data_IF_345965271413
#
_entry.id   IF_345965271413
#
_cell.length_a   1.000
_cell.length_b   1.000
_cell.length_c   1.000
_cell.angle_alpha   90.00
_cell.angle_beta   90.00
_cell.angle_gamma   90.00
#
_symmetry.space_group_name_H-M   'P 1'
#
loop_
_entity.id
_entity.type
_entity.pdbx_description
1 polymer ?
#
# COMPACT_ATOMS: atom_id res chain seq x y z
N UNK A 1 -5.00 -19.14 31.29
CA UNK A 1 -4.44 -19.52 30.67
C UNK A 1 -4.96 -20.17 29.33
N UNK A 2 -6.02 -20.49 29.12
CA UNK A 2 -6.97 -21.03 27.98
C UNK A 2 -7.73 -19.30 27.40
N UNK A 3 -7.69 -18.43 27.91
CA UNK A 3 -8.14 -17.41 26.90
C UNK A 3 -7.00 -16.75 26.90
N UNK A 4 -5.91 -16.52 27.06
CA UNK A 4 -4.49 -15.88 26.49
C UNK A 4 -4.13 -16.67 25.49
N UNK A 5 -4.50 -17.67 25.12
CA UNK A 5 -4.70 -18.42 23.92
C UNK A 5 -5.44 -17.88 23.33
N UNK A 6 -6.52 -17.93 23.23
CA UNK A 6 -7.71 -16.69 21.88
C UNK A 6 -6.80 -15.92 21.43
N UNK A 7 -6.14 -15.12 22.47
CA UNK A 7 -5.77 -13.38 21.64
C UNK A 7 -4.70 -13.86 20.46
N UNK A 8 -3.77 -15.28 21.08
CA UNK A 8 -2.67 -15.87 20.05
C UNK A 8 -3.41 -16.48 18.76
N UNK A 9 -4.41 -16.19 18.34
CA UNK A 9 -5.24 -17.30 17.02
C UNK A 9 -6.22 -16.64 16.48
N UNK A 10 -6.33 -14.84 16.33
CA UNK A 10 -6.79 -14.28 15.51
C UNK A 10 -8.40 -14.13 15.45
N UNK A 11 -9.20 -15.08 16.70
CA UNK A 11 -10.64 -15.05 16.12
C UNK A 11 -11.01 -14.29 17.15
N UNK A 12 -10.92 -12.45 16.67
CA UNK A 12 -12.68 -12.18 18.13
C UNK A 12 -12.84 -10.96 16.78
N UNK A 13 -14.55 -11.82 16.82
CA UNK A 13 -15.12 -11.19 15.86
C UNK A 13 -15.79 -9.76 16.30
N UNK A 14 -16.24 -9.00 15.15
CA UNK A 14 -16.99 -8.03 15.43
C UNK A 14 -18.29 -7.80 16.93
N UNK A 15 -18.78 -8.71 17.27
CA UNK A 15 -19.54 -8.98 17.61
C UNK A 15 -18.82 -8.83 19.42
N UNK A 16 -17.87 -9.50 19.45
CA UNK A 16 -17.49 -10.08 20.82
C UNK A 16 -16.19 -8.18 21.44
N UNK A 17 -16.21 -7.69 20.27
CA UNK A 17 -15.63 -6.23 20.55
C UNK A 17 -16.51 -5.33 21.21
N UNK A 18 -17.72 -5.17 21.01
CA UNK A 18 -18.69 -4.64 20.79
C UNK A 18 -19.35 -4.56 22.52
N UNK A 19 -19.35 -6.41 22.97
CA UNK A 19 -20.05 -6.69 23.62
C UNK A 19 -19.02 -6.79 25.34
N UNK A 20 -18.17 -6.39 24.65
CA UNK A 20 -16.77 -6.27 26.07
C UNK A 20 -16.24 -4.87 26.47
N UNK A 21 -16.41 -3.68 25.50
CA UNK A 21 -16.19 -2.63 25.64
C UNK A 21 -16.97 -1.58 26.27
N UNK A 22 -18.57 -1.92 26.69
CA UNK A 22 -19.58 -1.21 26.69
C UNK A 22 -20.14 -0.03 25.91
N UNK A 23 -19.09 0.19 24.79
CA UNK A 23 -19.59 1.66 24.08
C UNK A 23 -20.99 1.62 23.55
N UNK A 24 -21.99 1.14 24.11
CA UNK A 24 -23.43 1.77 24.04
C UNK A 24 -24.06 2.24 24.35
N UNK A 25 -23.81 3.60 24.19
CA UNK A 25 -24.68 5.08 25.33
C UNK A 25 -23.04 5.66 25.45
N UNK A 26 -22.71 6.82 24.46
CA UNK A 26 -22.78 8.17 25.07
C UNK A 26 -23.09 9.04 24.21
N UNK A 27 -24.30 9.30 23.66
CA UNK A 27 -24.70 10.58 22.66
C UNK A 27 -24.35 11.41 23.86
N UNK A 28 -24.41 12.44 22.99
CA UNK A 28 -24.40 13.92 23.28
C UNK A 28 -23.53 14.57 24.21
N UNK A 29 -22.47 15.45 24.14
CA UNK A 29 -23.05 16.44 24.59
C UNK A 29 -21.61 17.51 23.67
N UNK A 30 -21.77 18.97 23.29
CA UNK A 30 -20.97 19.94 22.59
C UNK A 30 -20.39 19.96 21.29
N UNK A 31 -21.03 20.74 20.53
CA UNK A 31 -20.86 21.14 19.23
C UNK A 31 -20.95 22.51 20.04
N UNK A 32 -19.38 23.08 19.81
CA UNK A 32 -19.09 24.71 19.94
C UNK A 32 -17.89 24.85 19.48
N UNK A 33 -17.17 25.02 18.27
CA UNK A 33 -15.84 25.83 17.75
C UNK A 33 -14.65 24.35 18.20
N UNK A 34 -14.90 24.07 16.70
CA UNK A 34 -13.40 23.41 16.50
C UNK A 34 -12.66 24.34 16.04
N UNK A 35 -11.86 25.32 16.81
CA UNK A 35 -10.81 26.12 15.94
C UNK A 35 -10.14 25.30 14.65
N UNK A 36 -9.80 26.15 13.93
CA UNK A 36 -9.27 25.10 12.11
C UNK A 36 -8.73 24.24 12.72
N UNK A 37 -8.55 22.74 12.09
CA UNK A 37 -7.42 22.28 12.27
C UNK A 37 -6.39 22.58 11.55
N UNK A 38 -5.07 23.33 11.96
CA UNK A 38 -3.94 23.89 11.75
C UNK A 38 -3.21 22.65 12.33
N UNK A 39 -2.93 22.12 11.06
CA UNK A 39 -1.44 21.11 11.59
C UNK A 39 -0.40 21.48 12.79
N UNK A 40 -0.21 21.61 13.63
CA UNK A 40 0.77 21.94 14.42
C UNK A 40 2.23 20.79 13.76
N UNK A 41 3.50 21.29 13.62
CA UNK A 41 4.51 20.81 13.07
C UNK A 41 4.33 19.59 14.52
N UNK A 42 4.72 18.62 14.83
CA UNK A 42 5.05 17.39 15.37
C UNK A 42 6.60 17.94 15.72
N UNK A 43 6.80 17.87 16.76
CA UNK A 43 8.40 17.81 17.09
C UNK A 43 8.82 16.43 17.78
N UNK A 44 9.89 15.84 17.44
CA UNK A 44 10.50 14.49 17.70
C UNK A 44 10.82 14.74 19.71
N UNK A 45 10.26 14.14 20.13
CA UNK A 45 10.81 14.14 22.04
C UNK A 45 12.41 13.38 21.93
N UNK A 46 12.85 13.77 22.17
CA UNK A 46 14.14 13.37 22.69
C UNK A 46 14.77 12.00 22.66
N UNK A 47 13.56 11.17 23.21
CA UNK A 47 13.70 9.83 22.80
C UNK A 47 12.91 9.17 21.91
N UNK A 48 13.39 8.00 21.66
CA UNK A 48 12.25 7.52 20.54
C UNK A 48 11.13 6.62 20.90
N UNK A 49 10.64 6.54 22.44
CA UNK A 49 9.29 6.37 23.34
C UNK A 49 9.41 4.43 22.96
N UNK A 50 8.62 4.34 23.48
CA UNK A 50 7.95 2.69 23.92
C UNK A 50 7.58 1.73 22.53
N UNK A 51 7.17 3.03 21.64
CA UNK A 51 6.28 2.84 19.80
C UNK A 51 6.68 3.64 18.85
N UNK A 52 7.19 2.73 18.02
CA UNK A 52 6.93 3.65 16.82
C UNK A 52 5.90 3.03 15.60
N UNK A 53 5.51 4.06 15.66
CA UNK A 53 3.99 3.01 14.30
C UNK A 53 4.37 3.66 13.05
N UNK A 54 4.39 2.15 12.13
CA UNK A 54 5.15 2.13 10.69
C UNK A 54 3.56 2.34 10.04
N UNK A 55 3.54 2.98 9.17
CA UNK A 55 2.67 2.58 8.51
C UNK A 55 2.80 2.01 6.75
N UNK A 56 2.70 0.99 5.77
CA UNK A 56 3.33 0.07 5.11
C UNK A 56 2.20 -0.65 4.60
N UNK A 57 3.14 -1.68 3.12
CA UNK A 57 2.58 -2.57 2.42
C UNK A 57 2.19 -3.74 2.79
N UNK A 58 0.97 -4.46 2.43
CA UNK A 58 0.91 -6.00 2.87
C UNK A 58 2.17 -6.71 2.73
N UNK A 59 2.48 -7.56 3.46
CA UNK A 59 3.92 -8.45 3.48
C UNK A 59 5.38 -7.60 2.72
N UNK A 60 5.53 -6.41 3.33
CA UNK A 60 6.31 -5.69 3.60
C UNK A 60 7.53 -5.50 4.11
N UNK A 61 7.06 -6.49 5.07
CA UNK A 61 8.58 -6.27 6.27
C UNK A 61 8.95 -7.53 6.46
N UNK A 62 10.20 -7.87 7.14
CA UNK A 62 10.26 -8.79 7.55
C UNK A 62 9.89 -8.57 9.24
N UNK A 63 9.23 -9.71 10.24
CA UNK A 63 8.95 -9.47 11.53
C UNK A 63 10.35 -9.75 12.34
N UNK A 64 11.45 -10.49 11.78
CA UNK A 64 12.59 -10.11 12.65
C UNK A 64 13.22 -9.05 12.57
N UNK A 65 13.08 -8.13 11.49
CA UNK A 65 13.70 -6.84 11.80
C UNK A 65 13.61 -5.83 12.97
N UNK A 66 11.90 -6.36 13.17
CA UNK A 66 10.95 -5.47 14.06
C UNK A 66 11.49 -6.14 15.59
N UNK A 67 12.08 -7.56 15.62
CA UNK A 67 12.09 -8.13 17.02
C UNK A 67 13.63 -7.44 17.37
N UNK A 68 14.46 -7.31 16.43
CA UNK A 68 15.85 -6.80 16.75
C UNK A 68 15.97 -5.21 16.95
N UNK A 69 14.92 -4.56 15.83
CA UNK A 69 14.67 -2.80 16.65
C UNK A 69 14.28 -3.36 17.97
N UNK A 70 13.16 -3.45 18.02
CA UNK A 70 12.68 -3.95 19.73
C UNK A 70 13.82 -4.58 20.67
N UNK A 71 14.84 -5.11 20.71
CA UNK A 71 15.54 -5.43 21.22
C UNK A 71 16.46 -4.45 21.07
N UNK A 72 17.18 -3.76 20.43
CA UNK A 72 17.96 -2.43 20.46
C UNK A 72 17.77 -1.33 20.85
N UNK A 73 16.42 -1.19 20.64
CA UNK A 73 15.79 0.40 21.21
C UNK A 73 15.00 0.27 22.28
N UNK A 74 14.54 -0.76 22.66
CA UNK A 74 13.21 -1.02 23.69
C UNK A 74 12.02 -0.36 23.18
N UNK A 75 12.13 -0.13 22.22
CA UNK A 75 10.71 0.41 21.58
C UNK A 75 10.16 -0.42 20.55
N UNK A 76 8.65 -0.90 20.76
CA UNK A 76 7.75 -2.11 19.83
C UNK A 76 7.53 -0.87 18.64
N UNK A 77 6.95 -1.89 17.10
CA UNK A 77 6.74 -1.39 16.09
C UNK A 77 5.40 -2.07 16.25
N UNK A 78 4.37 -0.70 15.98
CA UNK A 78 2.96 -0.68 15.68
C UNK A 78 2.98 -0.71 14.12
N UNK A 79 2.11 -2.10 13.10
CA UNK A 79 1.99 -1.88 11.82
C UNK A 79 0.25 -1.57 11.50
N UNK A 80 0.30 -0.61 10.53
CA UNK A 80 -0.50 -0.58 10.10
C UNK A 80 -0.47 -0.25 8.16
N UNK A 81 -1.49 -1.31 7.71
CA UNK A 81 -1.62 -1.77 6.27
C UNK A 81 -2.44 -0.84 5.41
N UNK A 82 -2.14 -0.61 4.27
CA UNK A 82 -2.84 -0.02 3.18
C UNK A 82 -2.86 -0.71 2.18
N UNK A 83 -3.91 -0.77 1.45
CA UNK A 83 -4.15 -0.82 0.47
C UNK A 83 -3.80 -0.24 -0.84
N UNK A 84 -3.75 1.18 -1.11
CA UNK A 84 -2.99 2.05 -2.18
C UNK A 84 -2.55 3.28 -1.70
N UNK A 85 -1.75 4.23 -2.28
CA UNK A 85 -1.26 4.91 -2.11
C UNK A 85 -2.34 6.47 -1.67
N UNK A 86 -3.35 6.32 -2.77
CA UNK A 86 -4.39 7.29 -2.53
C UNK A 86 -4.92 6.97 -0.98
N UNK A 87 -5.53 5.84 -0.69
CA UNK A 87 -5.98 5.44 1.19
C UNK A 87 -4.74 6.18 1.46
N UNK A 88 -3.40 6.29 1.68
CA UNK A 88 -2.85 6.82 2.97
C UNK A 88 -2.89 8.26 2.74
N UNK A 89 -2.43 8.83 1.43
CA UNK A 89 -2.90 10.04 1.10
C UNK A 89 -4.58 10.82 1.53
N UNK A 90 -5.37 9.67 1.54
CA UNK A 90 -6.39 10.71 1.59
C UNK A 90 -6.71 10.89 3.67
N UNK A 91 -5.92 9.44 4.32
CA UNK A 91 -6.33 9.57 5.43
C UNK A 91 -5.03 10.62 6.31
N UNK A 92 -4.00 10.79 5.72
CA UNK A 92 -3.35 11.88 6.13
C UNK A 92 -4.09 13.40 5.66
N UNK A 93 -4.40 13.66 4.82
CA UNK A 93 -5.50 14.52 4.33
C UNK A 93 -6.45 14.84 5.22
N UNK A 94 -7.19 14.04 5.93
CA UNK A 94 -8.49 13.68 6.59
C UNK A 94 -7.78 14.63 8.12
N UNK A 95 -6.44 14.60 8.48
CA UNK A 95 -5.47 14.99 9.82
C UNK A 95 -5.34 13.35 9.97
N UNK A 96 -5.38 12.93 9.78
CA UNK A 96 -4.90 11.47 10.49
C UNK A 96 -3.70 11.59 11.05
N UNK A 97 -3.38 11.57 12.38
CA UNK A 97 -1.81 11.35 12.18
C UNK A 97 -1.58 10.03 13.41
N UNK A 98 -0.31 10.32 14.21
CA UNK A 98 0.11 9.05 14.92
C UNK A 98 0.44 8.01 13.80
N UNK A 99 1.62 8.20 13.02
CA UNK A 99 2.50 7.28 12.03
C UNK A 99 3.56 8.32 12.43
N UNK A 100 4.92 7.71 12.78
CA UNK A 100 6.26 8.13 13.18
C UNK A 100 6.62 7.80 11.98
N UNK A 101 6.59 7.05 11.17
CA UNK A 101 7.17 6.34 9.67
C UNK A 101 6.14 5.18 8.91
N UNK A 102 6.28 6.02 7.40
CA UNK A 102 5.46 5.46 6.41
C UNK A 102 6.06 5.25 5.06
N UNK A 103 5.71 4.67 4.49
CA UNK A 103 6.12 3.98 3.02
C UNK A 103 5.86 3.88 1.54
N UNK A 104 5.39 5.36 1.65
CA UNK A 104 4.57 5.41 0.08
C UNK A 104 5.38 5.21 -1.11
N UNK A 105 4.51 5.33 -2.12
CA UNK A 105 5.64 5.21 -3.67
C UNK A 105 6.02 6.77 -4.08
N UNK A 106 7.20 6.09 -4.91
CA UNK A 106 7.85 7.48 -5.18
C UNK A 106 6.84 9.22 -5.62
N UNK A 107 6.06 8.85 -6.64
CA UNK A 107 5.49 9.87 -7.16
C UNK A 107 4.50 10.77 -6.41
N UNK A 108 4.18 10.62 -4.82
CA UNK A 108 3.15 10.82 -4.02
C UNK A 108 4.36 11.90 -3.42
N UNK A 109 5.43 12.06 -3.14
CA UNK A 109 6.38 12.75 -2.11
C UNK A 109 6.59 13.95 -3.12
N UNK A 110 6.31 14.54 -4.12
CA UNK A 110 6.08 16.46 -4.30
C UNK A 110 4.62 16.44 -4.25
N UNK A 111 3.66 15.68 -3.75
CA UNK A 111 2.36 15.80 -3.20
C UNK A 111 2.41 16.05 -1.52
N UNK A 112 3.15 15.24 -1.02
CA UNK A 112 3.35 15.57 0.56
C UNK A 112 3.72 16.77 1.07
N UNK A 113 5.17 16.95 -0.19
CA UNK A 113 5.84 18.19 0.49
C UNK A 113 5.00 19.23 -0.05
N UNK A 114 4.31 19.56 -1.19
CA UNK A 114 3.80 20.63 -1.77
C UNK A 114 2.36 21.09 -0.21
N UNK A 115 2.04 19.87 0.04
CA UNK A 115 0.65 19.79 1.09
C UNK A 115 1.57 19.78 2.95
N UNK A 116 2.47 20.03 3.13
CA UNK A 116 3.22 19.85 4.09
C UNK A 116 3.35 19.06 5.23
N UNK A 117 2.75 17.56 4.93
CA UNK A 117 2.95 16.61 4.49
C UNK A 117 3.83 15.73 5.77
N UNK A 118 5.14 15.67 5.15
CA UNK A 118 6.29 15.23 5.20
C UNK A 118 7.26 16.28 5.79
N UNK A 119 8.47 16.11 6.37
CA UNK A 119 9.32 16.91 6.47
C UNK A 119 10.20 16.09 6.11
N UNK A 120 11.30 17.24 6.08
CA UNK A 120 12.89 16.49 5.66
C UNK A 120 13.61 15.66 6.25
N UNK A 121 14.30 15.05 5.93
CA UNK A 121 15.08 14.27 6.86
C UNK A 121 16.47 14.35 7.13
N UNK A 122 16.57 14.56 8.66
CA UNK A 122 18.02 15.05 9.47
C UNK A 122 18.63 13.83 9.18
N UNK A 123 19.63 13.93 7.72
CA UNK A 123 20.71 13.09 7.31
C UNK A 123 21.75 13.06 8.30
N UNK A 124 22.40 13.70 10.04
CA UNK A 124 23.07 14.00 10.80
C UNK A 124 22.36 12.38 12.06
N UNK A 125 20.78 12.08 11.74
CA UNK A 125 20.16 10.86 12.45
C UNK A 125 20.20 9.73 11.71
N UNK A 126 20.51 9.60 10.34
CA UNK A 126 21.28 8.61 9.53
C UNK A 126 22.56 8.26 8.97
N UNK A 127 23.39 7.97 9.95
CA UNK A 127 24.17 7.38 9.82
C UNK A 127 24.62 6.16 8.50
N UNK A 128 23.54 5.44 8.64
CA UNK A 128 23.43 4.27 7.76
C UNK A 128 23.18 4.64 6.58
N UNK A 129 22.49 5.91 6.38
CA UNK A 129 22.19 6.27 4.91
C UNK A 129 23.45 6.93 3.47
N UNK A 130 23.48 6.30 2.48
CA UNK A 130 24.55 6.59 1.79
C UNK A 130 23.53 6.38 0.01
N UNK A 131 23.86 7.63 0.12
CA UNK A 131 22.78 8.51 -1.50
C UNK A 131 23.59 7.54 -2.56
N UNK A 132 24.63 7.36 -2.47
CA UNK A 132 25.47 6.66 -3.71
C UNK A 132 25.22 5.06 -3.65
N UNK A 133 24.65 4.56 -2.54
CA UNK A 133 23.98 2.79 -2.70
C UNK A 133 22.74 2.69 -3.19
N UNK A 134 22.46 4.08 -3.76
CA UNK A 134 20.97 3.75 -4.33
C UNK A 134 20.96 4.16 -6.00
N UNK A 135 20.02 3.63 -6.90
CA UNK A 135 20.42 3.80 -8.55
C UNK A 135 18.89 5.14 -8.36
N UNK A 136 19.66 5.96 -8.65
CA UNK A 136 19.44 7.26 -8.92
C UNK A 136 18.15 7.66 -9.71
N UNK A 137 17.64 6.43 -10.46
CA UNK A 137 15.94 6.66 -10.98
C UNK A 137 14.68 6.35 -10.41
N UNK A 138 15.52 5.49 -9.05
CA UNK A 138 14.48 5.15 -7.79
C UNK A 138 14.39 6.12 -6.66
N UNK A 139 15.44 6.39 -6.14
CA UNK A 139 15.88 7.09 -5.28
C UNK A 139 15.87 8.88 -5.16
N UNK A 140 15.83 9.53 -6.62
CA UNK A 140 15.78 11.21 -7.12
C UNK A 140 14.89 11.64 -6.66
N UNK A 141 13.29 10.51 -6.94
CA UNK A 141 12.27 11.77 -6.48
C UNK A 141 11.90 11.75 -5.08
N UNK A 142 12.89 10.95 -4.25
CA UNK A 142 13.02 11.42 -2.84
C UNK A 142 13.15 12.10 -2.64
N UNK A 143 13.95 13.65 -3.08
CA UNK A 143 14.93 14.60 -3.14
C UNK A 143 13.90 15.74 -3.93
N UNK A 144 13.55 16.52 -3.14
CA UNK A 144 12.57 17.88 -3.66
C UNK A 144 13.15 19.18 -3.30
N UNK A 145 13.65 20.43 -4.20
CA UNK A 145 14.32 21.20 -3.89
C UNK A 145 15.59 21.17 -3.44
N UNK A 146 16.27 20.23 -3.12
CA UNK A 146 17.45 19.75 -2.79
C UNK A 146 17.41 19.18 -1.50
N UNK A 147 16.43 19.02 -0.88
CA UNK A 147 16.48 18.80 0.09
C UNK A 147 15.51 16.80 0.05
N UNK A 148 16.05 16.07 1.00
CA UNK A 148 15.67 14.97 0.69
C UNK A 148 14.77 14.73 2.17
N UNK A 149 13.31 13.97 1.41
CA UNK A 149 12.39 13.96 2.01
C UNK A 149 12.02 12.15 2.30
N UNK A 150 12.45 11.18 1.26
CA UNK A 150 12.44 10.41 1.48
C UNK A 150 13.72 9.39 1.01
N UNK A 151 13.87 8.07 1.76
CA UNK A 151 14.62 7.17 1.62
C UNK A 151 14.54 6.09 0.47
N UNK A 152 15.31 5.41 -0.29
CA UNK A 152 14.56 4.14 -1.08
C UNK A 152 14.59 3.30 0.12
N UNK A 153 13.41 2.28 -0.19
CA UNK A 153 13.10 0.86 0.63
C UNK A 153 13.75 -0.08 -0.42
N UNK A 154 12.41 -0.43 -0.80
CA UNK A 154 12.52 -1.59 -2.02
C UNK A 154 11.87 -0.59 -3.40
N UNK A 155 12.26 -1.79 -4.13
CA UNK A 155 12.03 -1.02 -6.15
C UNK A 155 11.29 -2.83 -6.26
N UNK A 156 10.62 -2.65 -7.13
CA UNK A 156 10.15 -3.61 -8.43
C UNK A 156 9.50 -3.10 -9.34
N UNK A 157 8.75 -4.12 -10.30
CA UNK A 157 7.98 -4.18 -11.20
C UNK A 157 6.77 -4.65 -10.97
N UNK A 158 5.24 -4.02 -11.67
CA UNK A 158 4.48 -5.21 -12.20
C UNK A 158 4.24 -6.05 -13.23
N UNK A 159 4.11 -6.94 -12.96
CA UNK A 159 4.16 -8.46 -13.77
C UNK A 159 2.80 -9.10 -14.06
N UNK A 160 3.14 -10.42 -14.59
CA UNK A 160 2.36 -11.17 -14.74
C UNK A 160 2.38 -12.73 -13.50
N UNK A 161 2.07 -12.88 -12.66
CA UNK A 161 2.35 -14.39 -12.46
C UNK A 161 0.93 -15.53 -12.85
N UNK A 162 1.43 -16.40 -13.00
CA UNK A 162 0.80 -17.59 -14.01
C UNK A 162 0.75 -18.73 -13.15
N UNK A 163 -0.13 -19.66 -13.00
CA UNK A 163 -0.08 -21.15 -12.73
C UNK A 163 -0.55 -22.03 -13.89
N UNK A 164 1.04 -22.19 -14.04
CA UNK A 164 1.21 -23.34 -15.42
C UNK A 164 0.58 -24.58 -15.10
N UNK A 165 0.41 -24.90 -13.43
CA UNK A 165 -0.33 -26.32 -13.34
C UNK A 165 -1.83 -26.47 -13.53
N UNK A 166 -2.34 -25.30 -12.94
CA UNK A 166 -3.68 -24.96 -13.60
C UNK A 166 -4.16 -24.56 -15.36
N UNK A 167 -3.22 -23.71 -15.81
CA UNK A 167 -3.12 -23.13 -16.93
C UNK A 167 -2.91 -23.81 -18.17
N UNK A 168 -2.25 -25.20 -17.79
CA UNK A 168 -1.74 -26.31 -18.90
C UNK A 168 -0.46 -26.18 -19.87
N UNK A 169 -0.07 -25.75 -18.66
CA UNK A 169 1.50 -24.96 -19.03
C UNK A 169 1.33 -23.60 -19.54
N UNK A 170 0.35 -23.06 -20.50
CA UNK A 170 0.43 -21.67 -21.39
C UNK A 170 1.62 -20.99 -20.16
N UNK A 171 2.34 -19.91 -21.44
CA UNK A 171 3.21 -18.73 -20.35
C UNK A 171 2.01 -17.46 -21.52
N UNK A 172 2.50 -16.49 -20.67
CA UNK A 172 1.97 -15.26 -20.94
C UNK A 172 3.19 -13.94 -21.04
N UNK A 173 3.18 -13.44 -22.82
CA UNK A 173 4.37 -12.55 -22.73
C UNK A 173 3.73 -11.08 -23.36
N UNK A 174 2.58 -10.77 -22.93
CA UNK A 174 2.23 -9.53 -22.98
C UNK A 174 0.64 -8.80 -22.37
N UNK A 175 0.48 -8.27 -21.76
CA UNK A 175 -0.71 -7.50 -21.59
C UNK A 175 -1.94 -7.81 -22.20
N UNK A 176 -1.62 -7.90 -23.62
CA UNK A 176 -3.12 -7.83 -24.18
C UNK A 176 -3.32 -9.43 -24.20
N UNK A 177 -2.17 -10.32 -24.19
CA UNK A 177 -2.65 -11.91 -23.44
C UNK A 177 -3.77 -11.78 -22.28
N UNK A 178 -2.98 -11.41 -21.10
CA UNK A 178 -3.52 -11.32 -20.13
C UNK A 178 -4.64 -11.13 -19.96
N UNK A 179 -5.11 -9.66 -20.87
CA UNK A 179 -6.48 -9.66 -20.24
C UNK A 179 -7.57 -10.18 -21.68
N UNK A 180 -6.97 -10.67 -22.53
CA UNK A 180 -8.03 -11.60 -23.48
C UNK A 180 -8.55 -12.93 -22.74
N UNK A 181 -7.07 -13.93 -21.80
CA UNK A 181 -7.67 -14.85 -21.54
C UNK A 181 -8.21 -14.82 -20.09
N UNK A 182 -8.41 -13.27 -19.15
CA UNK A 182 -9.10 -13.28 -18.26
C UNK A 182 -10.07 -13.30 -18.65
N UNK A 183 -10.85 -12.61 -19.55
CA UNK A 183 -12.27 -12.71 -20.22
C UNK A 183 -12.28 -14.10 -21.01
N UNK A 184 -11.92 -14.78 -21.14
CA UNK A 184 -12.18 -16.17 -21.52
C UNK A 184 -11.55 -17.56 -21.16
N UNK A 185 -10.30 -18.21 -21.17
CA UNK A 185 -9.98 -19.16 -20.78
C UNK A 185 -9.81 -18.99 -19.15
N UNK A 186 -9.59 -17.95 -18.58
CA UNK A 186 -9.40 -17.80 -17.42
C UNK A 186 -10.53 -17.12 -15.97
N UNK A 187 -11.71 -17.08 -17.17
CA UNK A 187 -13.16 -16.02 -16.60
C UNK A 187 -13.40 -16.69 -15.22
N UNK A 188 -13.23 -15.85 -13.77
CA UNK A 188 -13.48 -16.22 -12.81
C UNK A 188 -12.18 -16.88 -11.88
N UNK A 189 -11.17 -16.96 -12.88
CA UNK A 189 -9.96 -17.36 -12.12
C UNK A 189 -8.61 -16.21 -12.25
N UNK A 190 -9.22 -14.55 -12.52
CA UNK A 190 -7.85 -13.66 -12.56
C UNK A 190 -8.28 -12.74 -11.53
N UNK A 191 -6.86 -12.18 -11.01
CA UNK A 191 -7.07 -11.11 -10.26
C UNK A 191 -6.48 -10.10 -10.47
N UNK A 192 -6.90 -8.80 -10.48
CA UNK A 192 -6.35 -7.36 -10.86
C UNK A 192 -5.85 -6.95 -9.55
N UNK A 193 -4.65 -6.01 -9.57
CA UNK A 193 -4.33 -4.85 -8.69
C UNK A 193 -5.38 -3.89 -8.66
N UNK A 194 -5.31 -4.02 -7.41
CA UNK A 194 -6.24 -3.05 -6.41
C UNK A 194 -5.23 -2.00 -6.16
N UNK A 195 -5.02 -1.35 -7.41
CA UNK A 195 -4.16 -0.18 -7.39
C UNK A 195 -4.55 0.35 -9.18
N UNK A 196 -5.06 1.37 -9.14
CA UNK A 196 -5.00 2.30 -10.08
C UNK A 196 -4.22 2.43 -11.25
N UNK A 197 -3.02 2.72 -10.59
CA UNK A 197 -1.91 3.10 -11.86
C UNK A 197 -1.27 1.59 -12.31
N UNK A 198 -1.28 0.67 -11.63
CA UNK A 198 -1.20 -0.19 -12.14
C UNK A 198 -2.01 -1.08 -12.99
N UNK A 199 -3.24 -0.73 -12.41
CA UNK A 199 -4.68 -1.71 -13.68
C UNK A 199 -4.86 -0.78 -14.96
N UNK A 200 -5.06 0.60 -14.78
CA UNK A 200 -4.76 1.16 -15.82
C UNK A 200 -3.86 1.76 -16.56
N UNK A 201 -2.51 1.55 -15.91
CA UNK A 201 -1.50 1.81 -17.35
C UNK A 201 -1.44 0.39 -18.11
N UNK A 202 -1.72 -0.71 -16.64
CA UNK A 202 -1.63 -2.03 -17.84
C UNK A 202 -2.94 -2.61 -19.53
N UNK A 203 -3.76 -1.74 -18.74
CA UNK A 203 -4.79 -2.03 -19.80
C UNK A 203 -4.50 -0.67 -20.89
N UNK A 204 -3.85 0.39 -20.74
CA UNK A 204 -3.35 1.10 -21.97
C UNK A 204 -2.04 0.54 -22.43
N UNK A 205 -0.85 -0.42 -21.76
CA UNK A 205 -0.29 -1.16 -22.74
C UNK A 205 -0.82 -2.19 -23.42
N UNK A 206 -1.47 -2.58 -23.10
CA UNK A 206 -2.51 -4.04 -23.78
C UNK A 206 -2.65 -3.37 -25.08
N UNK A 207 -2.39 -1.91 -25.63
CA UNK A 207 -3.31 -1.76 -26.46
C UNK A 207 -2.09 -0.65 -26.99
N UNK A 208 -1.20 -0.75 -26.35
CA UNK A 208 0.18 -0.35 -26.94
C UNK A 208 0.83 1.39 -26.60
N UNK A 209 -0.56 1.41 -26.18
CA UNK A 209 0.05 3.60 -25.33
C UNK A 209 0.87 3.47 -24.07
N UNK A 210 0.95 4.46 -24.07
CA UNK A 210 2.36 5.08 -22.83
C UNK A 210 1.30 4.18 -21.72
N UNK A 211 2.07 3.96 -20.47
CA UNK A 211 1.88 3.50 -19.40
C UNK A 211 0.73 4.60 -18.29
N UNK A 212 1.57 5.86 -18.91
CA UNK A 212 1.44 7.11 -18.42
C UNK A 212 0.48 8.30 -19.26
N UNK A 213 -0.35 7.57 -19.68
CA UNK A 213 -1.39 8.31 -20.79
C UNK A 213 -2.21 9.28 -20.02
N UNK A 214 -2.16 10.56 -20.65
CA UNK A 214 -3.24 11.09 -20.04
C UNK A 214 -4.29 11.75 -21.02
N UNK A 215 -3.89 10.57 -22.55
CA UNK A 215 -5.06 11.02 -23.61
C UNK A 215 -6.93 10.75 -23.42
N UNK A 216 -7.34 11.81 -23.84
CA UNK A 216 -8.88 11.03 -23.30
C UNK A 216 -9.49 9.83 -24.14
N UNK A 217 -9.03 9.87 -25.04
CA UNK A 217 -9.17 8.64 -26.13
C UNK A 217 -8.43 7.66 -25.84
N UNK A 218 -7.74 7.19 -24.89
CA UNK A 218 -6.52 6.10 -24.62
C UNK A 218 -7.04 5.57 -23.65
N UNK A 219 -7.58 6.88 -22.62
CA UNK A 219 -8.46 6.41 -21.39
C UNK A 219 -9.55 5.69 -21.76
N UNK A 220 -10.25 6.21 -22.40
CA UNK A 220 -11.65 5.46 -22.57
C UNK A 220 -11.80 4.28 -23.45
N UNK A 221 -10.64 3.66 -24.24
CA UNK A 221 -10.41 2.10 -24.44
C UNK A 221 -10.15 1.26 -23.45
N UNK A 222 -8.79 1.77 -22.68
CA UNK A 222 -8.93 1.34 -21.54
C UNK A 222 -10.18 1.14 -20.41
N UNK A 223 -10.52 2.62 -19.98
CA UNK A 223 -11.93 1.54 -19.04
C UNK A 223 -13.17 0.99 -20.11
N UNK A 224 -13.13 1.00 -20.98
CA UNK A 224 -14.02 -0.11 -21.94
C UNK A 224 -13.34 -1.51 -21.57
N UNK A 225 -11.75 -1.99 -21.65
CA UNK A 225 -11.63 -2.75 -21.59
C UNK A 225 -11.64 -3.35 -19.98
N UNK A 226 -11.53 -2.23 -18.87
CA UNK A 226 -11.85 -2.82 -17.97
C UNK A 226 -13.25 -3.15 -17.43
N UNK A 227 -13.85 -2.35 -17.57
CA UNK A 227 -15.54 -2.52 -17.95
C UNK A 227 -15.74 -3.76 -17.87
N UNK A 228 -15.55 -4.07 -19.30
CA UNK A 228 -15.38 -5.39 -19.54
C UNK A 228 -14.89 -6.94 -19.19
N UNK A 229 -13.46 -6.57 -18.33
CA UNK A 229 -12.73 -8.05 -17.99
C UNK A 229 -13.62 -8.21 -16.38
N UNK A 230 -13.93 -7.02 -15.79
CA UNK A 230 -14.71 -7.02 -14.45
C UNK A 230 -15.59 -8.38 -13.94
N UNK A 231 -16.73 -8.94 -14.91
CA UNK A 231 -17.28 -9.55 -14.60
C UNK A 231 -16.38 -11.25 -14.62
N UNK A 232 -15.24 -11.15 -14.98
CA UNK A 232 -14.35 -12.01 -15.16
C UNK A 232 -13.33 -12.44 -14.04
N UNK A 233 -13.43 -11.00 -12.86
CA UNK A 233 -12.16 -11.89 -12.44
C UNK A 233 -12.63 -11.97 -11.36
N UNK A 234 -11.95 -12.58 -10.78
CA UNK A 234 -12.15 -13.56 -8.64
C UNK A 234 -11.90 -12.57 -8.24
N UNK A 235 -11.11 -11.54 -8.21
CA UNK A 235 -10.88 -10.31 -7.03
C UNK A 235 -9.88 -9.41 -7.89
N UNK A 236 -10.42 -8.12 -7.24
CA UNK A 236 -9.53 -6.74 -7.34
C UNK A 236 -8.86 -7.08 -5.95
N UNK A 237 -7.37 -7.24 -5.59
CA UNK A 237 -6.66 -6.91 -4.47
C UNK A 237 -5.46 -6.78 -4.92
N UNK A 238 -4.82 -5.99 -4.00
CA UNK A 238 -3.33 -6.00 -3.26
C UNK A 238 -2.54 -6.90 -2.81
N UNK A 239 -3.59 -8.20 -2.31
CA UNK A 239 -2.39 -9.12 -1.73
C UNK A 239 -3.14 -10.82 -2.73
N UNK A 240 -2.15 -11.15 -4.06
CA UNK A 240 -2.47 -11.99 -4.85
C UNK A 240 -1.70 -13.20 -4.73
N UNK A 241 -0.84 -13.36 -3.15
CA UNK A 241 -0.51 -14.45 -2.67
C UNK A 241 -1.82 -15.35 -2.39
N UNK A 242 -2.31 -14.95 -1.56
CA UNK A 242 -3.62 -16.03 -0.79
C UNK A 242 -4.46 -16.50 -2.18
N UNK A 243 -5.25 -15.66 -3.59
CA UNK A 243 -5.75 -16.61 -4.03
C UNK A 243 -4.91 -17.46 -4.83
N UNK A 244 -3.30 -17.59 -5.45
CA UNK A 244 -3.10 -18.17 -5.76
C UNK A 244 -2.37 -19.10 -5.31
N UNK A 245 -2.49 -19.20 -4.24
CA UNK A 245 -1.94 -20.45 -3.56
C UNK A 245 -2.98 -21.22 -2.99
N UNK A 246 -4.25 -21.09 -2.86
CA UNK A 246 -5.20 -21.32 -2.86
C UNK A 246 -5.72 -22.78 -3.79
N UNK A 247 -5.26 -21.75 -5.22
CA UNK A 247 -5.56 -22.56 -6.70
C UNK A 247 -6.67 -22.33 -7.02
N UNK A 248 -7.65 -20.56 -6.31
CA UNK A 248 -8.79 -20.21 -6.24
C UNK A 248 -8.37 -18.90 -7.55
N UNK A 249 -7.39 -18.42 -7.81
CA UNK A 249 -6.56 -17.84 -8.46
C UNK A 249 -5.48 -19.01 -9.59
N UNK A 250 -5.75 -18.75 -11.17
CA UNK A 250 -4.80 -19.23 -11.90
C UNK A 250 -3.84 -17.64 -12.51
N UNK A 251 -4.13 -16.85 -12.81
CA UNK A 251 -3.82 -15.26 -13.10
C UNK A 251 -3.90 -14.09 -12.61
N UNK A 252 -2.31 -13.66 -12.27
CA UNK A 252 -2.81 -12.76 -11.35
C UNK A 252 -1.78 -11.16 -12.10
N UNK A 253 -2.59 -10.04 -11.76
CA UNK A 253 -1.31 -8.81 -12.27
C UNK A 253 -0.79 -8.64 -10.30
N UNK A 254 0.39 -8.68 -10.13
CA UNK A 254 1.56 -8.20 -9.39
C UNK A 254 2.23 -7.58 -9.39
#
# INVERSE_FOLDING_TARGET
MAELMRYRKGSVTRRHFLGVTGLGMATTVLGTAMPGLITKPAYAQGSIGDMVVLATWPNYHDPASFEAFTAATGAAVQVNVFGSNEEMLAKLQAGGSGWDVFVPTNYTITTYVAENIIEPLDLSKLPNYDAASFDARFAGPGTVDGKLYAASKDWGTTGMAVNTGLTGGKTLTTWKEFWDLAKTDFTGRTTVHDYQLTTIGNALKSFGYSFNSVEPAELAEAEKLLIEVKPHLFAITSDYQPPMRSGDAWLAMC
#
